data_IF_842970766691
#
_entry.id   IF_842970766691
#
_cell.length_a   1.000
_cell.length_b   1.000
_cell.length_c   1.000
_cell.angle_alpha   90.00
_cell.angle_beta   90.00
_cell.angle_gamma   90.00
#
_symmetry.space_group_name_H-M   'P 1'
#
loop_
_entity.id
_entity.type
_entity.pdbx_description
1 polymer ?
#
# COMPACT_ATOMS: atom_id res chain seq x y z
N UNK A 1 8.63 6.32 -16.53
CA UNK A 1 8.50 5.47 -15.35
C UNK A 1 7.55 4.11 -15.48
N UNK A 2 7.95 2.86 -16.32
CA UNK A 2 7.01 1.62 -15.65
C UNK A 2 6.48 1.15 -14.43
N UNK A 3 5.54 1.33 -13.74
CA UNK A 3 5.07 1.58 -11.94
C UNK A 3 4.88 -0.42 -12.26
N UNK A 4 4.97 -1.35 -13.04
CA UNK A 4 4.45 -2.56 -13.27
C UNK A 4 2.94 -2.97 -13.06
N UNK A 5 2.76 -4.28 -13.66
CA UNK A 5 1.03 -4.37 -12.88
C UNK A 5 1.53 -5.26 -11.94
N UNK A 6 -0.31 -4.99 -11.39
CA UNK A 6 -0.13 -5.83 -10.05
C UNK A 6 -0.16 -7.31 -10.70
N UNK A 7 0.38 -8.64 -10.07
CA UNK A 7 0.22 -9.58 -10.82
C UNK A 7 -0.98 -10.82 -10.22
N UNK A 8 -1.37 -10.00 -9.02
CA UNK A 8 -2.81 -10.51 -8.72
C UNK A 8 -4.00 -9.86 -9.83
N UNK A 9 -3.80 -9.36 -10.64
CA UNK A 9 -4.43 -9.07 -11.80
C UNK A 9 -5.18 -10.17 -12.74
N UNK A 10 -3.44 -11.20 -13.35
CA UNK A 10 -3.75 -12.27 -13.55
C UNK A 10 -4.12 -13.40 -12.56
N UNK A 11 -4.51 -13.47 -11.99
CA UNK A 11 -4.94 -14.75 -10.90
C UNK A 11 -6.28 -15.02 -11.18
N UNK A 12 -6.24 -16.49 -11.25
CA UNK A 12 -7.92 -16.88 -11.46
C UNK A 12 -9.03 -17.08 -9.95
N UNK A 13 -9.86 -16.02 -9.84
CA UNK A 13 -10.70 -15.96 -9.02
C UNK A 13 -11.43 -17.60 -8.60
N UNK A 14 -10.81 -18.26 -7.64
CA UNK A 14 -12.39 -19.39 -7.12
C UNK A 14 -13.63 -18.98 -6.53
N UNK A 15 -14.48 -19.59 -6.81
CA UNK A 15 -15.78 -19.58 -6.25
C UNK A 15 -15.94 -20.12 -4.59
N UNK A 16 -15.12 -19.66 -4.15
CA UNK A 16 -15.27 -20.18 -2.94
C UNK A 16 -16.54 -19.65 -1.05
N UNK A 17 -16.86 -18.86 -1.83
CA UNK A 17 -18.19 -18.18 -1.41
C UNK A 17 -19.36 -17.86 -2.22
N UNK A 18 -20.46 -17.43 -1.94
CA UNK A 18 -22.00 -17.09 -2.58
C UNK A 18 -21.61 -15.71 -3.43
N UNK A 19 -21.26 -14.59 -2.84
CA UNK A 19 -20.61 -13.47 -3.69
C UNK A 19 -19.50 -14.04 -4.97
N UNK A 20 -18.28 -14.22 -4.39
CA UNK A 20 -17.62 -15.20 -5.53
C UNK A 20 -18.63 -15.92 -6.71
N UNK A 21 -18.96 -16.93 -6.27
CA UNK A 21 -19.73 -17.49 -6.95
C UNK A 21 -20.53 -16.79 -7.77
N UNK A 22 -21.37 -15.66 -7.70
CA UNK A 22 -22.39 -14.36 -8.04
C UNK A 22 -21.43 -13.96 -8.95
N UNK A 23 -19.94 -13.36 -9.24
CA UNK A 23 -19.45 -12.81 -9.74
C UNK A 23 -18.67 -13.15 -10.58
N UNK A 24 -18.01 -14.58 -10.27
CA UNK A 24 -17.45 -15.45 -11.45
C UNK A 24 -18.70 -16.09 -12.25
N UNK A 25 -20.15 -16.23 -11.77
CA UNK A 25 -20.50 -16.17 -13.04
C UNK A 25 -21.08 -15.25 -14.11
N UNK A 26 -21.60 -13.89 -13.36
CA UNK A 26 -21.77 -12.82 -14.06
C UNK A 26 -20.94 -11.79 -15.08
N UNK A 27 -19.53 -11.95 -14.57
CA UNK A 27 -18.24 -11.73 -15.26
C UNK A 27 -18.32 -12.97 -16.29
N UNK A 28 -18.26 -14.21 -15.93
CA UNK A 28 -18.15 -15.18 -16.75
C UNK A 28 -19.46 -14.92 -18.21
N UNK A 29 -20.55 -15.12 -17.96
CA UNK A 29 -21.47 -14.56 -19.04
C UNK A 29 -21.16 -13.57 -19.83
N UNK A 30 -20.74 -12.29 -19.40
CA UNK A 30 -20.30 -10.88 -19.96
C UNK A 30 -19.41 -11.57 -20.87
N UNK A 31 -17.97 -11.76 -20.36
CA UNK A 31 -16.74 -11.86 -20.63
C UNK A 31 -16.71 -13.27 -22.03
N UNK A 32 -17.10 -14.65 -21.43
CA UNK A 32 -17.45 -15.51 -22.09
C UNK A 32 -15.61 -16.10 -22.27
N UNK A 33 -14.42 -15.97 -22.31
CA UNK A 33 -13.50 -15.97 -22.06
C UNK A 33 -13.40 -17.60 -22.92
N UNK A 34 -12.17 -17.94 -23.73
CA UNK A 34 -11.78 -19.18 -24.46
C UNK A 34 -11.60 -20.60 -23.78
N UNK A 35 -10.70 -20.23 -22.64
CA UNK A 35 -10.29 -21.15 -21.41
C UNK A 35 -11.51 -21.19 -20.17
N UNK A 36 -12.36 -20.70 -19.76
CA UNK A 36 -13.54 -20.65 -18.95
C UNK A 36 -13.09 -20.03 -17.92
N UNK A 37 -11.82 -19.41 -17.98
CA UNK A 37 -11.49 -19.22 -16.38
C UNK A 37 -11.42 -17.31 -16.12
N UNK A 38 -11.46 -17.20 -14.95
CA UNK A 38 -12.02 -15.63 -14.94
C UNK A 38 -10.84 -15.23 -13.62
N UNK A 39 -10.26 -13.91 -14.14
CA UNK A 39 -9.30 -13.52 -13.53
C UNK A 39 -10.06 -12.17 -13.22
N UNK A 40 -8.88 -11.65 -11.82
CA UNK A 40 -9.44 -10.41 -11.15
C UNK A 40 -9.18 -9.33 -11.88
N UNK A 41 -8.84 -9.19 -13.08
CA UNK A 41 -8.82 -7.98 -13.70
C UNK A 41 -10.02 -7.87 -14.65
N UNK A 42 -10.98 -9.21 -14.86
CA UNK A 42 -12.32 -9.22 -15.45
C UNK A 42 -13.19 -8.74 -14.90
N UNK A 43 -13.27 -9.12 -13.32
CA UNK A 43 -13.44 -8.79 -12.08
C UNK A 43 -13.95 -7.22 -12.40
N UNK A 44 -12.52 -6.71 -12.13
CA UNK A 44 -12.15 -5.28 -12.00
C UNK A 44 -12.48 -4.14 -13.32
N UNK A 45 -12.46 -4.90 -14.41
CA UNK A 45 -13.52 -4.40 -15.18
C UNK A 45 -14.84 -4.05 -15.46
N UNK A 46 -15.41 -5.28 -15.20
CA UNK A 46 -16.67 -5.00 -14.86
C UNK A 46 -17.52 -4.12 -14.55
N UNK A 47 -16.60 -3.98 -12.65
CA UNK A 47 -17.30 -3.40 -11.87
C UNK A 47 -16.65 -1.75 -12.38
N UNK A 48 -15.34 -2.04 -12.81
CA UNK A 48 -15.34 -0.35 -13.69
C UNK A 48 -16.36 -0.08 -14.66
N UNK A 49 -16.69 -0.61 -15.21
CA UNK A 49 -18.12 -0.20 -16.14
C UNK A 49 -19.56 0.22 -15.37
N UNK A 50 -19.38 -0.92 -14.62
CA UNK A 50 -21.08 -1.02 -13.84
C UNK A 50 -21.58 -0.32 -12.72
N UNK A 51 -20.00 -0.11 -11.68
CA UNK A 51 -20.06 0.48 -10.19
C UNK A 51 -18.96 1.36 -9.97
N UNK A 52 -18.96 2.52 -11.46
CA UNK A 52 -17.73 3.10 -11.16
C UNK A 52 -17.30 3.92 -9.37
N UNK A 53 -18.81 4.16 -8.87
CA UNK A 53 -18.69 4.99 -7.90
C UNK A 53 -18.30 3.95 -6.29
N UNK A 54 -18.38 2.66 -6.47
CA UNK A 54 -17.88 2.02 -5.71
C UNK A 54 -16.46 2.12 -5.57
N UNK A 55 -15.71 1.52 -6.79
CA UNK A 55 -14.68 1.44 -7.40
C UNK A 55 -13.64 2.83 -7.00
N UNK A 56 -14.53 4.14 -7.49
CA UNK A 56 -13.95 5.17 -7.10
C UNK A 56 -13.85 5.46 -5.77
N UNK A 57 -14.96 5.49 -4.71
CA UNK A 57 -14.74 5.49 -3.59
C UNK A 57 -13.42 4.47 -2.81
N UNK A 58 -13.79 3.55 -3.13
CA UNK A 58 -12.58 2.22 -2.75
C UNK A 58 -11.17 3.47 -2.87
N UNK A 59 -10.56 3.50 -3.96
CA UNK A 59 -9.84 4.26 -4.31
C UNK A 59 -8.89 5.19 -4.09
N UNK A 60 -10.47 6.14 -3.71
CA UNK A 60 -10.10 7.37 -2.70
C UNK A 60 -8.97 7.33 -1.38
N UNK A 61 -10.07 6.02 -1.01
CA UNK A 61 -10.41 6.11 0.46
C UNK A 61 -8.87 5.47 0.83
N UNK A 62 -7.93 4.63 0.05
CA UNK A 62 -6.99 3.91 -0.09
C UNK A 62 -6.08 4.74 -0.44
N UNK A 63 -6.04 5.84 -1.28
CA UNK A 63 -4.94 6.83 -1.45
C UNK A 63 -4.83 7.61 -0.83
N UNK A 64 -5.97 8.48 -0.02
CA UNK A 64 -5.56 9.57 0.90
C UNK A 64 -4.98 8.73 2.21
N UNK A 65 -5.22 7.60 2.94
CA UNK A 65 -4.91 7.10 4.06
C UNK A 65 -3.42 6.42 3.97
N UNK A 66 -2.72 5.75 2.39
CA UNK A 66 -1.58 5.82 2.44
C UNK A 66 -0.93 7.01 2.55
N UNK A 67 -1.27 8.03 1.68
CA UNK A 67 -0.65 9.24 1.51
C UNK A 67 -0.40 9.86 3.14
N UNK A 68 -1.26 9.65 3.75
CA UNK A 68 -1.49 10.69 4.97
C UNK A 68 -0.42 9.67 5.84
N UNK A 69 -0.62 8.37 5.93
CA UNK A 69 0.68 7.74 7.00
C UNK A 69 2.05 8.02 6.53
N UNK A 70 2.40 7.91 4.76
CA UNK A 70 3.05 8.15 4.19
C UNK A 70 4.18 9.53 5.08
N UNK A 71 3.33 10.81 5.00
CA UNK A 71 3.70 11.94 5.57
C UNK A 71 3.64 11.35 7.11
N UNK A 72 2.97 11.14 7.77
CA UNK A 72 3.06 10.75 9.18
C UNK A 72 4.37 9.86 9.44
N UNK A 73 4.72 8.96 8.73
CA UNK A 73 5.68 8.14 9.09
C UNK A 73 7.28 9.24 8.94
N UNK A 74 7.38 9.80 7.32
CA UNK A 74 8.32 10.94 7.66
C UNK A 74 7.97 12.19 8.88
N UNK A 75 7.53 12.59 9.31
CA UNK A 75 7.39 13.15 10.56
C UNK A 75 7.79 12.50 11.47
N UNK A 76 7.70 11.22 11.73
CA UNK A 76 8.00 10.75 12.96
C UNK A 76 9.36 10.52 12.59
N UNK A 77 10.19 9.58 11.81
CA UNK A 77 11.32 9.25 11.26
C UNK A 77 12.33 10.66 11.52
N UNK A 78 11.51 11.75 11.23
CA UNK A 78 12.52 12.94 11.19
C UNK A 78 12.75 13.55 12.70
N UNK A 79 11.61 13.00 13.47
CA UNK A 79 11.81 13.24 15.18
C UNK A 79 12.68 12.14 16.05
N UNK A 80 12.56 10.97 15.58
CA UNK A 80 13.45 10.21 16.08
C UNK A 80 14.72 10.19 15.90
N UNK A 81 15.27 10.77 14.70
CA UNK A 81 16.32 11.20 13.52
C UNK A 81 16.92 12.06 15.25
N UNK A 82 16.53 13.22 15.11
CA UNK A 82 16.66 13.99 16.18
C UNK A 82 16.49 13.86 17.53
N UNK A 83 16.21 13.22 18.00
CA UNK A 83 16.17 12.87 19.57
C UNK A 83 17.42 11.50 19.37
N UNK A 84 17.77 11.02 18.71
CA UNK A 84 19.29 10.09 18.62
C UNK A 84 20.27 11.25 18.44
N UNK A 85 20.26 11.58 17.56
CA UNK A 85 21.36 12.79 17.63
C UNK A 85 21.10 13.83 18.86
N UNK A 86 20.52 13.86 19.25
CA UNK A 86 20.43 14.75 20.72
C UNK A 86 21.07 14.13 21.90
N UNK A 87 21.07 12.29 21.63
CA UNK A 87 21.51 11.14 22.48
C UNK A 87 22.90 11.24 22.52
N UNK A 88 23.21 11.01 21.05
CA UNK A 88 24.76 10.93 20.64
C UNK A 88 25.17 12.05 21.27
N UNK A 89 24.86 13.61 21.42
CA UNK A 89 25.29 14.88 21.63
C UNK A 89 25.46 14.51 22.86
N UNK A 90 24.64 14.57 24.02
CA UNK A 90 24.42 14.30 25.66
C UNK A 90 25.19 13.38 25.75
N UNK A 91 25.59 12.35 25.03
CA UNK A 91 26.56 10.30 25.68
C UNK A 91 28.19 11.34 26.00
N UNK A 92 28.40 11.92 24.42
CA UNK A 92 29.89 11.97 23.73
C UNK A 92 30.23 13.18 24.13
N UNK A 93 29.02 14.38 25.36
CA UNK A 93 29.46 15.05 26.89
C UNK A 93 29.48 14.37 27.86
N UNK A 94 29.47 12.82 28.19
CA UNK A 94 29.96 12.32 29.15
C UNK A 94 31.13 11.89 29.84
N UNK A 95 32.03 11.78 28.42
CA UNK A 95 33.22 11.37 28.75
C UNK A 95 34.82 12.74 28.10
N UNK A 96 34.07 14.28 28.05
CA UNK A 96 35.12 15.15 27.90
C UNK A 96 35.67 15.42 29.20
N UNK A 97 36.37 14.50 29.54
CA UNK A 97 37.63 14.77 30.77
C UNK A 97 38.15 15.75 29.45
N UNK A 98 37.68 17.10 29.73
CA UNK A 98 39.27 18.66 29.41
C UNK A 98 40.30 18.03 29.89
N UNK A 99 41.13 17.61 29.45
CA UNK A 99 42.27 17.32 29.67
C UNK A 99 42.96 18.82 30.34
N UNK A 100 42.90 19.75 30.83
CA UNK A 100 43.61 21.09 30.93
C UNK A 100 44.80 20.34 31.06
N UNK A 101 45.70 20.11 30.22
CA UNK A 101 46.88 20.46 30.64
C UNK A 101 47.73 21.96 30.59
N UNK A 102 47.38 22.66 31.64
CA UNK A 102 48.22 23.83 32.05
C UNK A 102 48.43 24.04 33.18
N UNK A 103 49.93 24.22 33.97
CA UNK A 103 50.60 24.66 34.24
C UNK A 103 51.57 23.83 35.07
#
# INVERSE_FOLDING_TARGET
>A
MNLGENPTLAEKVEPDNELKTWLVNYVGDKHNPEDGEITVEMIVATLSEQFPEFLMAVAEENWIRGYHQALEDVTEGEKAYKEELEKCNKEDCGDCECDETDG
#
